data_IF_392079534360
#
_entry.id   IF_392079534360
#
_cell.length_a   1.000
_cell.length_b   1.000
_cell.length_c   1.000
_cell.angle_alpha   90.00
_cell.angle_beta   90.00
_cell.angle_gamma   90.00
#
_symmetry.space_group_name_H-M   'P 1'
#
loop_
_entity.id
_entity.type
_entity.pdbx_description
1 polymer ?
#
# COMPACT_ATOMS: atom_id res chain seq x y z
N UNK A 1 -8.65 1.82 4.57
CA UNK A 1 -8.51 3.17 3.82
C UNK A 1 -9.56 3.12 2.41
N UNK A 2 -9.54 4.11 1.60
CA UNK A 2 -10.16 3.86 0.55
C UNK A 2 -9.96 5.13 -0.44
N UNK A 3 -9.86 4.66 -1.49
CA UNK A 3 -9.24 5.47 -2.87
C UNK A 3 -10.17 5.78 -3.91
N UNK A 4 -10.21 7.27 -4.69
CA UNK A 4 -11.01 7.42 -5.37
C UNK A 4 -9.57 7.13 -6.29
N UNK A 5 -9.77 6.12 -7.65
CA UNK A 5 -8.99 5.90 -9.38
C UNK A 5 -8.70 7.55 -9.71
N UNK A 6 -7.93 7.76 -9.58
CA UNK A 6 -7.18 8.96 -9.95
C UNK A 6 -6.15 9.27 -10.82
N UNK A 7 -5.54 10.00 -11.89
CA UNK A 7 -4.65 10.22 -12.76
C UNK A 7 -3.82 10.78 -11.65
N UNK A 8 -3.96 11.74 -11.12
CA UNK A 8 -3.41 12.25 -10.05
C UNK A 8 -1.98 11.27 -9.40
N UNK A 9 -1.89 10.00 -9.02
CA UNK A 9 -1.84 9.47 -8.66
C UNK A 9 0.05 8.72 -9.18
N UNK A 10 -0.01 9.05 -10.77
CA UNK A 10 0.88 9.05 -11.17
C UNK A 10 2.10 9.92 -10.87
N UNK A 11 2.06 11.11 -10.60
CA UNK A 11 2.14 12.16 -10.48
C UNK A 11 3.15 12.23 -8.67
N UNK A 12 2.43 11.55 -8.03
CA UNK A 12 2.57 11.68 -6.17
C UNK A 12 3.34 10.28 -6.45
N UNK A 13 3.39 9.25 -6.82
CA UNK A 13 4.00 7.86 -6.74
C UNK A 13 5.34 7.90 -6.20
N UNK A 14 6.20 8.93 -6.47
CA UNK A 14 7.64 9.58 -5.78
C UNK A 14 7.50 9.47 -4.07
N UNK A 15 6.17 9.50 -4.06
CA UNK A 15 6.02 10.19 -2.05
C UNK A 15 6.12 8.95 -1.70
N UNK A 16 5.49 7.60 -1.83
CA UNK A 16 5.03 6.86 -1.19
C UNK A 16 5.48 5.49 -1.50
N UNK A 17 6.03 5.55 -3.16
CA UNK A 17 6.67 4.09 -3.52
C UNK A 17 8.13 4.36 -2.70
N UNK A 18 8.75 3.09 -2.18
CA UNK A 18 9.95 2.88 -2.19
C UNK A 18 10.77 2.11 -3.17
N UNK A 19 12.21 1.86 -3.06
CA UNK A 19 13.00 1.62 -4.28
C UNK A 19 12.51 0.35 -4.31
N UNK A 20 12.57 -0.33 -3.31
CA UNK A 20 12.01 -2.31 -3.92
C UNK A 20 10.45 -2.42 -4.20
N UNK A 21 9.63 -1.52 -4.16
CA UNK A 21 8.38 -1.51 -4.95
C UNK A 21 8.43 -0.65 -6.40
N UNK A 22 8.94 0.59 -6.65
CA UNK A 22 9.63 0.17 -7.74
C UNK A 22 10.10 -0.53 -8.80
N UNK A 23 11.35 -0.94 -8.51
CA UNK A 23 11.47 -2.84 -9.44
C UNK A 23 10.83 -3.89 -8.91
N UNK A 24 9.76 -4.00 -8.54
CA UNK A 24 8.80 -4.78 -8.71
C UNK A 24 7.20 -4.82 -9.11
N UNK A 25 7.08 -3.11 -9.60
CA UNK A 25 6.17 -2.69 -10.22
C UNK A 25 6.59 -2.74 -11.91
N UNK A 26 5.79 -2.82 -12.75
CA UNK A 26 5.76 -3.21 -14.25
C UNK A 26 5.97 -1.67 -14.84
N UNK A 27 7.05 -1.55 -15.81
CA UNK A 27 7.67 -0.22 -15.87
C UNK A 27 6.47 0.75 -16.40
N UNK A 28 5.03 0.55 -16.94
CA UNK A 28 4.27 0.91 -16.77
C UNK A 28 2.79 0.74 -15.69
N UNK A 29 2.83 1.18 -14.47
CA UNK A 29 2.17 0.61 -13.75
C UNK A 29 0.62 1.07 -14.01
N UNK A 30 -0.22 -0.11 -14.16
CA UNK A 30 -1.70 0.77 -14.14
C UNK A 30 -2.27 1.53 -12.89
N UNK A 31 -2.99 2.51 -13.12
CA UNK A 31 -3.73 3.08 -12.06
C UNK A 31 -4.52 2.55 -11.16
N UNK A 32 -5.03 1.01 -11.14
CA UNK A 32 -5.21 0.27 -10.34
C UNK A 32 -4.74 -0.03 -9.15
N UNK A 33 -3.02 -0.71 -10.05
CA UNK A 33 -2.17 -0.84 -9.14
C UNK A 33 -1.47 -0.02 -8.24
N UNK A 34 -1.19 1.39 -8.48
CA UNK A 34 -0.73 2.43 -7.88
C UNK A 34 -1.88 2.84 -7.09
N UNK A 35 -2.82 2.80 -7.22
CA UNK A 35 -4.32 2.71 -6.05
C UNK A 35 -3.93 2.06 -5.08
N UNK A 36 -3.85 0.63 -5.19
CA UNK A 36 -3.59 -0.21 -4.48
C UNK A 36 -2.42 -0.42 -3.92
N UNK A 37 -1.71 0.09 -4.04
CA UNK A 37 0.16 0.34 -3.41
C UNK A 37 -0.08 1.67 -2.65
N UNK A 38 -0.94 3.00 -2.72
CA UNK A 38 -1.41 3.94 -2.02
C UNK A 38 -2.21 3.17 -0.99
N UNK A 39 -3.82 3.28 -1.53
CA UNK A 39 -4.46 2.69 -0.55
C UNK A 39 -3.97 1.51 0.57
N UNK A 40 -3.21 0.40 0.74
CA UNK A 40 -1.84 -0.11 1.01
C UNK A 40 -1.38 0.65 2.21
N UNK A 41 -0.51 1.42 1.64
CA UNK A 41 0.17 2.67 2.69
C UNK A 41 -0.97 3.22 3.59
N UNK A 42 -1.91 4.02 3.36
CA UNK A 42 -2.78 4.39 4.15
C UNK A 42 -3.22 4.21 4.61
N UNK A 43 -3.42 2.77 4.49
CA UNK A 43 -4.15 1.93 5.64
C UNK A 43 -3.92 0.90 6.47
N UNK A 44 -2.09 1.16 6.02
CA UNK A 44 -1.37 0.05 7.32
C UNK A 44 -0.85 1.98 8.16
N UNK A 45 -0.65 2.17 7.27
CA UNK A 45 -0.53 3.91 8.03
C UNK A 45 -1.53 4.27 9.61
N UNK A 46 -2.98 4.04 9.25
CA UNK A 46 -3.88 4.29 10.15
C UNK A 46 -3.94 3.07 11.30
N UNK A 47 -3.55 1.79 10.73
CA UNK A 47 -3.51 0.88 11.62
C UNK A 47 -2.37 0.81 12.34
N UNK A 48 -1.48 1.09 12.24
CA UNK A 48 -0.30 1.81 13.29
C UNK A 48 -0.40 2.94 14.17
N UNK A 49 -1.14 4.10 13.59
CA UNK A 49 -1.51 5.00 14.06
C UNK A 49 -0.47 5.68 15.16
N UNK A 50 0.85 5.85 14.92
CA UNK A 50 2.21 6.67 15.20
C UNK A 50 1.91 8.14 14.37
N UNK A 51 2.39 9.16 14.75
CA UNK A 51 2.70 10.33 14.10
C UNK A 51 4.15 10.03 13.66
N UNK A 52 4.06 11.02 12.12
CA UNK A 52 6.02 10.93 11.56
C UNK A 52 6.59 9.96 11.15
N UNK A 53 5.45 8.48 10.96
CA UNK A 53 5.61 7.69 9.39
C UNK A 53 5.55 8.26 8.21
N UNK A 54 7.14 7.43 7.59
CA UNK A 54 7.01 8.44 6.03
C UNK A 54 6.62 7.39 5.78
N UNK A 55 5.70 7.21 4.64
CA UNK A 55 4.73 6.31 3.78
C UNK A 55 5.96 4.83 2.85
N UNK A 56 6.97 5.93 2.54
CA UNK A 56 8.06 5.37 1.69
C UNK A 56 9.20 4.59 2.07
N UNK A 57 9.57 5.51 3.31
CA UNK A 57 10.66 4.72 4.23
C UNK A 57 10.16 3.60 5.16
N UNK A 58 9.21 4.08 5.90
CA UNK A 58 8.62 2.99 7.00
C UNK A 58 7.93 1.93 6.88
N UNK A 59 7.24 1.79 5.93
CA UNK A 59 6.03 1.24 5.19
C UNK A 59 6.05 0.51 4.02
N UNK A 60 6.78 -0.88 3.67
CA UNK A 60 6.50 -1.86 2.90
C UNK A 60 5.61 -2.81 2.16
N UNK A 61 5.31 -2.54 0.86
CA UNK A 61 4.37 -3.49 0.15
C UNK A 61 5.26 -4.59 -0.26
N UNK A 62 5.07 -6.02 -0.08
CA UNK A 62 6.35 -6.57 -0.51
C UNK A 62 5.26 -7.03 -1.75
N UNK A 63 3.64 -7.44 -2.19
CA UNK A 63 3.17 -7.21 -3.27
C UNK A 63 1.72 -6.85 -3.11
N UNK A 64 1.16 -6.12 -4.35
CA UNK A 64 -0.17 -6.53 -4.47
C UNK A 64 -0.62 -7.42 -5.54
N UNK A 65 -1.83 -8.14 -5.52
CA UNK A 65 -2.57 -9.08 -6.36
C UNK A 65 -3.91 -8.69 -7.09
N UNK A 66 -3.93 -8.08 -7.85
CA UNK A 66 -4.96 -7.61 -8.16
C UNK A 66 -6.10 -8.26 -8.71
N UNK A 67 -5.56 -9.58 -9.51
CA UNK A 67 -6.90 -10.49 -9.38
C UNK A 67 -7.42 -11.33 -8.65
N UNK A 68 -6.55 -11.44 -7.22
CA UNK A 68 -7.00 -12.37 -6.32
C UNK A 68 -7.46 -11.24 -4.78
N UNK A 69 -6.86 -10.14 -5.34
CA UNK A 69 -7.76 -8.48 -4.72
C UNK A 69 -6.81 -8.75 -3.12
N UNK A 70 -5.53 -9.31 -3.03
CA UNK A 70 -5.00 -9.35 -1.65
C UNK A 70 -3.21 -9.01 -2.23
N UNK A 71 -2.86 -8.86 -0.49
CA UNK A 71 -1.56 -8.55 -0.81
C UNK A 71 -0.81 -8.23 0.19
N UNK A 72 0.10 -8.31 0.77
CA UNK A 72 0.90 -8.18 2.34
C UNK A 72 1.90 -7.19 1.82
N UNK A 73 2.34 -6.67 3.37
CA UNK A 73 2.77 -5.49 4.21
C UNK A 73 3.62 -5.21 4.99
N UNK A 74 4.36 -4.39 5.13
CA UNK A 74 4.88 -4.09 7.04
C UNK A 74 5.34 -2.92 6.87
N UNK A 75 4.76 -2.37 8.42
CA UNK A 75 5.62 -1.42 9.24
C UNK A 75 7.20 -2.04 9.93
N UNK A 76 8.01 -0.87 8.92
CA UNK A 76 9.42 -1.33 9.37
C UNK A 76 9.65 0.16 10.48
N UNK A 77 10.31 -0.02 11.86
CA UNK A 77 11.27 1.15 12.16
C UNK A 77 12.15 0.06 13.12
N UNK A 78 13.67 0.59 12.42
CA UNK A 78 14.84 0.28 13.21
C UNK A 78 14.42 -1.13 13.41
N UNK A 79 14.70 -1.87 14.59
CA UNK A 79 14.10 -3.44 15.11
C UNK A 79 12.79 -3.97 14.48
N UNK A 80 11.72 -2.61 14.57
CA UNK A 80 10.17 -3.28 14.45
C UNK A 80 10.11 -3.26 13.25
N UNK A 81 9.54 -5.06 13.03
CA UNK A 81 9.01 -5.36 12.02
C UNK A 81 7.47 -6.06 12.38
N UNK A 82 6.12 -5.07 11.84
CA UNK A 82 5.06 -5.78 11.86
C UNK A 82 4.50 -5.96 10.36
N UNK A 83 3.86 -7.10 10.64
CA UNK A 83 3.06 -7.82 9.12
C UNK A 83 1.45 -7.64 9.10
N UNK A 84 1.59 -7.41 7.80
CA UNK A 84 0.07 -6.55 7.54
C UNK A 84 -0.58 -7.96 6.39
N UNK A 85 -1.55 -8.30 6.58
CA UNK A 85 -1.93 -9.36 5.11
C UNK A 85 -3.06 -7.66 4.55
N UNK A 86 -2.99 -7.57 3.27
CA UNK A 86 -4.04 -6.78 2.65
C UNK A 86 -5.45 -7.37 1.91
N UNK A 87 -6.87 -6.93 2.13
CA UNK A 87 -7.74 -7.24 1.60
C UNK A 87 -8.12 -6.28 0.81
N UNK A 88 -8.47 -6.74 -0.90
CA UNK A 88 -9.34 -5.44 -1.43
C UNK A 88 -10.37 -5.52 -1.97
N UNK A 89 -11.09 -4.57 -2.03
CA UNK A 89 -12.69 -4.22 -2.69
C UNK A 89 -12.72 -2.95 -3.10
N UNK A 90 -13.56 -3.70 -4.61
CA UNK A 90 -13.46 -2.69 -5.63
C UNK A 90 -15.28 -2.03 -5.78
N UNK A 91 -14.94 -0.87 -5.98
CA UNK A 91 -16.44 -0.24 -5.36
C UNK A 91 -16.94 0.55 -6.53
N UNK A 92 -17.29 0.79 -7.31
CA UNK A 92 -17.04 1.40 -8.91
C UNK A 92 -15.89 1.87 -9.21
N UNK A 93 -15.67 3.79 -8.83
CA UNK A 93 -14.46 3.74 -9.31
C UNK A 93 -12.81 3.91 -7.96
N UNK A 94 -13.98 3.08 -7.08
CA UNK A 94 -12.90 3.03 -5.87
C UNK A 94 -12.53 1.85 -5.35
N UNK A 95 -11.00 1.98 -4.93
CA UNK A 95 -10.39 0.73 -4.17
C UNK A 95 -10.43 1.17 -2.78
N UNK A 96 -10.74 -0.27 -2.20
CA UNK A 96 -10.80 0.26 -0.62
C UNK A 96 -9.83 -1.30 -0.06
N UNK A 97 -8.83 -0.95 0.63
CA UNK A 97 -8.00 -1.37 1.17
C UNK A 97 -8.18 -2.09 2.97
N UNK A 98 -8.39 -2.99 3.26
CA UNK A 98 -8.33 -3.65 4.78
C UNK A 98 -6.40 -3.96 5.03
N UNK A 99 -6.29 -3.63 6.27
CA UNK A 99 -4.87 -4.26 6.62
C UNK A 99 -5.26 -4.62 7.77
N UNK A 100 -5.12 -5.80 8.26
CA UNK A 100 -4.70 -6.82 9.18
C UNK A 100 -3.63 -7.40 9.53
N UNK A 101 -3.02 -6.75 10.81
CA UNK A 101 -2.43 -7.42 11.51
C UNK A 101 -2.53 -8.49 11.97
N UNK A 102 -1.86 -9.41 11.80
CA UNK A 102 -1.41 -10.85 12.49
C UNK A 102 -0.79 -10.26 13.48
N UNK A 103 -1.50 -10.71 14.80
CA UNK A 103 -0.87 -10.93 15.66
C UNK A 103 -0.61 -12.57 16.16
N UNK A 104 0.69 -12.87 15.57
CA UNK A 104 1.12 -13.96 16.31
C UNK A 104 1.69 -14.19 17.62
#
# INVERSE_FOLDING_TARGET
DVQLKEKKIFNIQHKFLNKSEILNIEDDPSIDILTMLWTSKESIYKAIGLKGISLSKNIKIDKVIEKDKTGNGYYINGTEKVKFDLKFFYLDEYILCYACQNLE
#
